data_IF_804786974851
#
_entry.id   IF_804786974851
#
_cell.length_a   1.000
_cell.length_b   1.000
_cell.length_c   1.000
_cell.angle_alpha   90.00
_cell.angle_beta   90.00
_cell.angle_gamma   90.00
#
_symmetry.space_group_name_H-M   'P 1'
#
loop_
_entity.id
_entity.type
_entity.pdbx_description
1 polymer ?
#
# COMPACT_ATOMS: atom_id res chain seq x y z
N UNK A 1 -8.16 -7.97 -13.85
CA UNK A 1 -7.65 -7.65 -12.85
C UNK A 1 -7.13 -5.96 -13.64
N UNK A 2 -7.55 -5.38 -12.64
CA UNK A 2 -7.10 -3.88 -13.03
C UNK A 2 -5.96 -3.29 -12.15
N UNK A 3 -5.15 -2.56 -13.08
CA UNK A 3 -4.08 -1.92 -12.47
C UNK A 3 -4.24 -1.68 -11.16
N UNK A 4 -5.17 -0.87 -11.07
CA UNK A 4 -5.86 -0.42 -9.39
C UNK A 4 -5.16 -1.33 -8.32
N UNK A 5 -5.47 -2.68 -8.59
CA UNK A 5 -5.76 -3.95 -7.84
C UNK A 5 -3.97 -4.30 -7.62
N UNK A 6 -2.80 -4.22 -9.09
CA UNK A 6 -1.74 -4.62 -8.59
C UNK A 6 -0.85 -3.59 -7.95
N UNK A 7 -1.09 -1.92 -7.69
CA UNK A 7 -0.89 -1.18 -7.63
C UNK A 7 -0.96 -0.97 -5.74
N UNK A 8 -2.14 -1.64 -5.13
CA UNK A 8 -2.45 -1.51 -3.86
C UNK A 8 -2.39 -2.98 -3.13
N UNK A 9 -1.60 -3.90 -3.52
CA UNK A 9 -1.01 -5.30 -3.33
C UNK A 9 -0.20 -5.12 -1.83
N UNK A 10 0.27 -5.41 -0.64
CA UNK A 10 1.36 -5.39 -0.17
C UNK A 10 2.16 -5.84 -0.33
N UNK A 11 2.54 -6.48 -0.81
CA UNK A 11 3.43 -6.87 -1.83
C UNK A 11 4.30 -6.04 -2.67
N UNK A 12 3.87 -5.29 -3.07
CA UNK A 12 4.78 -4.03 -4.07
C UNK A 12 5.07 -2.69 -3.04
N UNK A 13 4.08 -2.78 -2.45
CA UNK A 13 4.61 -1.54 -1.33
C UNK A 13 6.02 -2.31 -0.33
N UNK A 14 5.87 -3.82 0.19
CA UNK A 14 7.16 -4.49 0.52
C UNK A 14 8.28 -4.60 -0.44
N UNK A 15 7.82 -4.78 -1.62
CA UNK A 15 9.08 -5.05 -2.36
C UNK A 15 9.59 -3.10 -2.29
N UNK A 16 8.93 -2.40 -3.17
CA UNK A 16 9.40 -1.23 -2.96
C UNK A 16 10.55 -0.62 -1.86
N UNK A 17 9.76 -1.01 -0.83
CA UNK A 17 10.94 -0.03 0.76
C UNK A 17 12.36 -1.07 0.25
N UNK A 18 12.19 -2.44 0.35
CA UNK A 18 13.18 -3.61 0.59
C UNK A 18 13.83 -3.14 -0.85
N UNK A 19 13.17 -2.55 -1.93
CA UNK A 19 14.03 -1.75 -3.28
C UNK A 19 14.97 -0.58 -2.88
N UNK A 20 14.26 0.02 -1.71
CA UNK A 20 14.72 1.67 -2.27
C UNK A 20 15.90 1.36 -0.78
N UNK A 21 15.57 0.67 0.18
CA UNK A 21 16.42 0.61 1.09
C UNK A 21 17.92 0.13 0.83
N UNK A 22 18.44 -0.74 -0.17
CA UNK A 22 19.80 -0.91 -0.30
C UNK A 22 20.07 0.55 -1.18
N UNK A 23 19.47 0.83 -1.96
CA UNK A 23 19.81 1.76 -3.22
C UNK A 23 20.28 3.35 -2.08
N UNK A 24 19.82 3.18 -1.32
CA UNK A 24 20.06 4.58 0.06
C UNK A 24 21.27 4.00 0.48
N UNK A 25 21.86 2.36 1.21
CA UNK A 25 22.79 2.58 1.35
C UNK A 25 23.94 2.43 1.18
N UNK A 26 23.75 2.30 -1.01
CA UNK A 26 24.98 2.56 -2.02
C UNK A 26 25.28 4.26 -1.86
N UNK A 27 23.82 5.25 -1.61
CA UNK A 27 24.63 6.73 -1.84
C UNK A 27 25.57 7.09 -0.56
N UNK A 28 25.60 5.92 0.52
CA UNK A 28 26.58 6.49 2.25
C UNK A 28 25.43 6.65 2.53
N UNK A 29 24.16 7.00 2.47
CA UNK A 29 23.15 7.67 3.46
C UNK A 29 23.64 7.43 4.86
N UNK A 30 23.30 7.91 6.13
CA UNK A 30 23.31 6.99 7.43
C UNK A 30 22.34 6.58 7.47
N UNK A 31 22.01 5.59 8.07
CA UNK A 31 21.60 4.39 8.44
C UNK A 31 19.74 5.18 9.45
N UNK A 32 19.96 6.26 9.77
CA UNK A 32 18.83 6.53 10.11
C UNK A 32 17.53 7.55 9.43
N UNK A 33 18.34 8.06 8.37
CA UNK A 33 17.96 8.38 7.32
C UNK A 33 17.01 7.22 6.11
N UNK A 34 17.88 6.30 5.85
CA UNK A 34 17.94 5.03 5.54
C UNK A 34 16.33 4.32 5.96
N UNK A 35 16.40 4.32 7.34
CA UNK A 35 14.89 3.98 8.05
C UNK A 35 13.88 5.00 7.87
N UNK A 36 14.13 6.41 8.00
CA UNK A 36 13.14 7.35 7.81
C UNK A 36 12.44 7.24 6.07
N UNK A 37 13.23 7.03 5.53
CA UNK A 37 12.66 7.12 4.34
C UNK A 37 11.59 5.52 4.12
N UNK A 38 12.33 4.76 4.14
CA UNK A 38 11.53 3.38 4.49
C UNK A 38 10.43 3.21 5.18
N UNK A 39 9.96 3.94 6.16
CA UNK A 39 8.98 4.17 7.13
C UNK A 39 8.11 5.59 6.34
N UNK A 40 8.63 6.47 6.01
CA UNK A 40 7.39 7.28 5.03
C UNK A 40 7.11 6.49 3.67
N UNK A 41 7.92 5.62 3.17
CA UNK A 41 6.98 4.61 2.00
C UNK A 41 6.17 3.95 2.66
N UNK A 42 6.23 3.08 3.33
CA UNK A 42 5.75 2.21 4.54
C UNK A 42 4.12 2.58 4.62
N UNK A 43 3.91 3.82 5.67
CA UNK A 43 3.60 4.59 6.39
C UNK A 43 2.22 5.12 4.99
N UNK A 44 2.87 5.59 3.99
CA UNK A 44 2.03 6.05 2.91
C UNK A 44 1.27 5.10 2.94
N UNK A 45 2.02 4.22 1.92
CA UNK A 45 1.14 2.96 1.58
C UNK A 45 0.36 2.29 2.31
N UNK A 46 0.33 2.05 3.71
CA UNK A 46 -0.35 2.01 4.83
C UNK A 46 -1.68 2.66 4.54
N UNK A 47 -1.49 3.83 4.50
CA UNK A 47 -2.65 4.82 4.34
C UNK A 47 -3.45 4.89 2.90
N UNK A 48 -2.90 4.43 1.90
CA UNK A 48 -3.65 4.19 0.66
C UNK A 48 -4.25 2.67 0.93
N UNK A 49 -2.94 1.48 1.34
CA UNK A 49 -4.19 0.06 1.75
C UNK A 49 -4.96 0.72 2.46
N UNK A 50 -5.30 1.08 3.93
CA UNK A 50 -6.69 1.58 4.63
C UNK A 50 -7.81 2.42 3.62
N UNK A 51 -7.44 3.32 3.13
CA UNK A 51 -8.63 3.57 1.82
C UNK A 51 -9.19 2.62 1.20
N UNK A 52 -8.75 2.10 0.38
CA UNK A 52 -9.08 1.19 -0.66
C UNK A 52 -9.53 -0.06 0.34
N UNK A 53 -8.81 -0.35 1.44
CA UNK A 53 -9.89 -1.51 2.02
C UNK A 53 -11.36 -1.45 2.49
N UNK A 54 -11.44 0.26 2.60
CA UNK A 54 -12.68 0.54 3.31
C UNK A 54 -13.67 0.78 1.51
N UNK A 55 -12.84 1.42 0.66
CA UNK A 55 -13.51 1.14 -0.81
C UNK A 55 -14.37 -0.54 -1.02
N UNK A 56 -13.29 -1.49 -0.54
CA UNK A 56 -13.97 -2.54 -1.25
C UNK A 56 -14.94 -2.86 -0.13
N UNK A 57 -14.91 -2.46 1.20
CA UNK A 57 -15.88 -3.17 2.18
C UNK A 57 -17.28 -2.17 1.75
N UNK A 58 -17.28 -0.87 1.23
CA UNK A 58 -18.17 -0.37 0.80
C UNK A 58 -18.61 -1.17 -0.49
N UNK A 59 -18.29 -1.29 -1.36
CA UNK A 59 -18.72 -1.66 -2.80
C UNK A 59 -19.28 -3.32 -2.35
N UNK A 60 -18.90 -4.12 -1.60
CA UNK A 60 -19.48 -5.39 -0.94
C UNK A 60 -20.78 -5.41 -0.08
N UNK A 61 -21.03 -4.37 0.03
CA UNK A 61 -22.06 -3.91 1.50
C UNK A 61 -22.82 -3.05 0.39
N UNK A 62 -22.85 -2.24 -0.85
CA UNK A 62 -23.69 -1.71 -2.00
C UNK A 62 -24.23 -3.56 -2.48
N UNK A 63 -23.82 -4.09 -2.61
CA UNK A 63 -24.14 -5.12 -3.06
C UNK A 63 -24.88 -6.16 -2.56
N UNK A 64 -24.76 -6.14 -1.69
CA UNK A 64 -25.96 -6.98 -0.04
C UNK A 64 -26.99 -6.36 -0.41
N UNK A 65 -26.96 -5.21 0.19
CA UNK A 65 -28.32 -4.40 0.17
C UNK A 65 -29.01 -4.27 -1.13
N UNK A 66 -28.48 -4.37 -2.58
CA UNK A 66 -29.25 -5.00 -4.34
C UNK A 66 -29.73 -6.37 -4.20
N UNK A 67 -29.23 -6.77 -3.06
CA UNK A 67 -29.76 -8.70 -3.42
C UNK A 67 -30.94 -8.81 -2.43
N UNK A 68 -31.10 -8.21 -0.98
CA UNK A 68 -31.91 -8.36 -0.35
C UNK A 68 -33.13 -7.72 -0.43
N UNK A 69 -33.05 -6.77 -1.55
CA UNK A 69 -33.97 -5.44 -2.02
C UNK A 69 -35.13 -6.21 -3.13
N UNK A 70 -34.84 -7.33 -3.80
CA UNK A 70 -35.49 -8.15 -4.72
C UNK A 70 -36.34 -9.45 -4.48
#
# INVERSE_FOLDING_TARGET
MSIKDKFLSRKFWAGLAGFIAPILLLFKLPENDVTTVTALITSCGSLIAYIFAETSVDMIREKGDSLDSN
#
